data_IF_378632780859
#
_entry.id   IF_378632780859
#
_cell.length_a   1.000
_cell.length_b   1.000
_cell.length_c   1.000
_cell.angle_alpha   90.00
_cell.angle_beta   90.00
_cell.angle_gamma   90.00
#
_symmetry.space_group_name_H-M   'P 1'
#
loop_
_entity.id
_entity.type
_entity.pdbx_description
1 polymer ?
#
# COMPACT_ATOMS: atom_id res chain seq x y z
N UNK A 1 8.12 -41.28 -0.25
CA UNK A 1 7.61 -40.45 0.65
C UNK A 1 6.57 -38.83 0.27
N UNK A 2 4.80 -39.23 0.22
CA UNK A 2 4.53 -38.19 0.17
C UNK A 2 4.71 -37.43 0.91
N UNK A 3 5.53 -35.94 0.91
CA UNK A 3 5.27 -35.19 1.80
C UNK A 3 3.86 -34.10 2.18
N UNK A 4 3.33 -34.29 3.18
CA UNK A 4 1.95 -33.61 3.07
C UNK A 4 2.00 -32.40 2.46
N UNK A 5 1.02 -31.63 2.05
CA UNK A 5 0.73 -30.61 1.99
C UNK A 5 1.52 -29.54 2.56
N UNK A 6 0.86 -29.58 3.90
CA UNK A 6 1.62 -28.77 4.99
C UNK A 6 3.25 -28.94 5.07
N UNK A 7 4.40 -29.86 5.11
CA UNK A 7 5.31 -30.11 5.05
C UNK A 7 5.88 -29.46 3.81
N UNK A 8 5.05 -29.34 2.02
CA UNK A 8 5.50 -28.57 1.30
C UNK A 8 5.50 -27.40 1.85
N UNK A 9 4.57 -26.91 2.30
CA UNK A 9 4.28 -25.30 2.49
C UNK A 9 5.43 -24.80 3.36
N UNK A 10 5.51 -25.71 4.59
CA UNK A 10 6.55 -25.45 5.71
C UNK A 10 8.17 -25.39 4.95
N UNK A 11 8.71 -26.03 3.78
CA UNK A 11 9.76 -26.43 3.19
C UNK A 11 10.04 -24.52 2.60
N UNK A 12 8.89 -24.31 1.95
CA UNK A 12 9.06 -23.26 0.88
C UNK A 12 9.05 -22.01 1.69
N UNK A 13 8.66 -21.29 2.64
CA UNK A 13 8.27 -20.73 3.83
C UNK A 13 9.80 -20.90 4.54
N UNK A 14 10.10 -21.90 4.73
CA UNK A 14 11.51 -22.01 5.69
C UNK A 14 12.68 -21.77 4.82
N UNK A 15 12.65 -21.87 3.70
CA UNK A 15 13.75 -21.30 2.32
C UNK A 15 12.88 -19.88 1.91
N UNK A 16 12.27 -19.28 2.16
CA UNK A 16 11.94 -18.07 1.83
C UNK A 16 12.52 -17.11 3.16
N UNK A 17 11.88 -17.42 4.31
CA UNK A 17 12.47 -16.64 5.35
C UNK A 17 13.99 -17.18 6.04
N UNK A 18 14.63 -18.48 5.37
CA UNK A 18 15.92 -18.17 5.33
C UNK A 18 17.46 -16.91 4.26
N UNK A 19 16.42 -17.33 2.94
CA UNK A 19 17.03 -16.75 1.72
C UNK A 19 16.65 -14.91 1.82
N UNK A 20 15.35 -14.21 3.02
CA UNK A 20 15.19 -13.24 3.22
C UNK A 20 15.69 -13.11 4.49
N UNK A 21 16.52 -13.63 5.14
CA UNK A 21 17.06 -13.56 6.72
C UNK A 21 18.08 -12.16 6.62
N UNK A 22 18.23 -11.68 7.45
CA UNK A 22 19.20 -10.59 7.76
C UNK A 22 20.70 -10.64 7.48
N UNK A 23 20.73 -12.17 7.67
CA UNK A 23 22.09 -12.52 7.79
C UNK A 23 22.65 -13.06 6.53
N UNK A 24 21.51 -12.72 5.28
CA UNK A 24 21.87 -13.14 3.84
C UNK A 24 22.06 -11.76 3.56
N UNK A 25 21.74 -10.55 3.86
CA UNK A 25 22.42 -9.40 3.11
C UNK A 25 23.34 -9.04 3.29
N UNK A 26 23.78 -7.91 2.10
CA UNK A 26 24.98 -7.87 1.78
C UNK A 26 25.70 -6.81 2.95
N UNK A 27 26.40 -6.90 3.78
CA UNK A 27 27.25 -6.05 4.79
C UNK A 27 26.96 -4.12 4.60
N UNK A 28 26.97 -3.68 3.32
CA UNK A 28 26.86 -2.46 2.98
C UNK A 28 25.18 -1.83 2.78
N UNK A 29 24.81 -3.04 2.73
CA UNK A 29 23.27 -2.45 2.91
C UNK A 29 22.85 -2.95 4.27
N UNK A 30 23.30 -3.42 4.70
CA UNK A 30 23.07 -3.69 6.82
C UNK A 30 23.44 -2.68 7.54
N UNK A 31 24.69 -2.05 6.99
CA UNK A 31 25.06 -0.68 7.44
C UNK A 31 24.22 0.86 7.45
N UNK A 32 23.90 0.38 5.63
CA UNK A 32 22.83 1.79 5.13
C UNK A 32 21.39 1.65 6.22
N UNK A 33 20.82 0.16 6.38
CA UNK A 33 19.59 0.16 7.12
C UNK A 33 19.52 0.31 8.49
N UNK A 34 20.87 0.08 9.08
CA UNK A 34 21.29 0.63 10.84
C UNK A 34 21.32 1.93 10.52
N UNK A 35 21.59 2.26 9.96
CA UNK A 35 21.82 4.21 9.89
C UNK A 35 20.72 4.70 9.47
N UNK A 36 19.46 4.26 8.51
CA UNK A 36 18.72 4.93 7.92
C UNK A 36 17.41 4.78 9.15
N UNK A 37 17.39 3.67 10.18
CA UNK A 37 16.48 2.77 10.97
C UNK A 37 16.57 3.87 11.96
N UNK A 38 17.79 4.32 12.20
CA UNK A 38 17.87 5.07 13.67
C UNK A 38 17.70 6.64 13.47
N UNK A 39 17.22 6.91 11.92
CA UNK A 39 16.65 8.20 12.28
C UNK A 39 15.06 8.27 12.05
N UNK A 40 14.93 9.09 13.48
CA UNK A 40 13.18 9.53 13.87
C UNK A 40 12.36 9.97 12.16
N UNK A 41 11.71 9.38 12.31
CA UNK A 41 10.62 9.78 10.95
C UNK A 41 9.65 10.78 11.79
N UNK A 42 9.40 11.85 11.02
CA UNK A 42 8.73 13.21 11.75
C UNK A 42 7.71 12.96 11.01
N UNK A 43 6.57 12.75 11.47
CA UNK A 43 5.45 11.75 11.00
C UNK A 43 4.13 13.53 11.31
N UNK A 44 4.88 14.47 11.68
CA UNK A 44 4.25 16.44 11.69
C UNK A 44 4.73 16.84 10.74
N UNK A 45 5.84 16.58 9.45
CA UNK A 45 5.97 17.37 8.32
C UNK A 45 4.51 17.77 7.76
N UNK A 46 3.97 18.82 7.43
CA UNK A 46 3.18 19.13 6.79
C UNK A 46 3.46 20.01 5.31
N UNK A 47 4.53 18.84 5.08
CA UNK A 47 5.41 19.45 3.60
C UNK A 47 4.52 18.38 2.99
N UNK A 48 4.10 19.45 1.73
CA UNK A 48 3.16 19.01 0.69
C UNK A 48 4.27 18.68 -0.70
N UNK A 49 4.56 17.25 -0.22
CA UNK A 49 5.64 16.05 -0.74
C UNK A 49 4.18 15.52 -1.95
N UNK A 50 4.86 15.32 -2.91
CA UNK A 50 4.37 14.13 -4.13
C UNK A 50 3.09 13.37 -3.90
N UNK A 51 3.87 12.52 -3.07
CA UNK A 51 3.06 12.05 -2.30
C UNK A 51 2.04 11.64 -1.28
N UNK A 52 2.53 12.98 -0.49
CA UNK A 52 1.32 13.79 0.49
C UNK A 52 -0.14 14.09 -0.55
N UNK A 53 -0.06 14.32 -1.94
CA UNK A 53 -1.14 14.90 -2.37
C UNK A 53 -2.44 14.33 -2.25
N UNK A 54 -3.33 14.96 -2.74
CA UNK A 54 -4.77 14.33 -2.76
C UNK A 54 -4.64 14.23 -4.36
N UNK A 55 -4.85 12.98 -4.41
CA UNK A 55 -5.20 11.86 -5.90
C UNK A 55 -6.41 12.51 -6.11
N UNK A 56 -5.71 13.14 -7.62
CA UNK A 56 -6.65 13.73 -8.51
C UNK A 56 -7.22 12.95 -9.29
N UNK A 57 -8.24 13.54 -10.02
CA UNK A 57 -9.40 12.94 -10.91
C UNK A 57 -8.12 11.89 -12.08
N UNK A 58 -7.31 12.57 -12.93
CA UNK A 58 -6.57 12.33 -14.16
C UNK A 58 -5.54 11.18 -13.31
N UNK A 59 -5.43 10.79 -12.04
CA UNK A 59 -4.67 9.89 -11.63
C UNK A 59 -5.69 8.54 -11.23
N UNK A 60 -7.26 8.66 -11.12
CA UNK A 60 -8.07 7.80 -11.36
C UNK A 60 -8.56 7.39 -12.55
N UNK A 61 -8.37 8.02 -13.39
CA UNK A 61 -8.72 7.95 -14.74
C UNK A 61 -7.72 6.85 -15.49
N UNK A 62 -6.26 7.25 -15.10
CA UNK A 62 -4.50 6.57 -15.08
C UNK A 62 -5.06 5.24 -14.38
N UNK A 63 -4.68 5.29 -13.21
CA UNK A 63 -5.18 3.84 -12.21
C UNK A 63 -6.09 2.57 -12.96
N UNK A 64 -7.39 3.17 -13.54
CA UNK A 64 -8.61 2.56 -13.93
C UNK A 64 -7.98 2.09 -15.39
N UNK A 65 -7.55 2.49 -16.38
CA UNK A 65 -7.09 2.26 -17.71
C UNK A 65 -5.96 1.26 -17.52
N UNK A 66 -4.85 1.57 -16.41
CA UNK A 66 -3.92 0.39 -16.21
C UNK A 66 -4.31 -0.83 -15.51
N UNK A 67 -5.52 -0.81 -14.47
CA UNK A 67 -6.00 -2.05 -13.53
C UNK A 67 -6.37 -3.12 -14.35
N UNK A 68 -6.01 -4.06 -14.23
CA UNK A 68 -6.08 -5.77 -15.38
C UNK A 68 -7.41 -5.59 -14.18
N UNK A 69 -8.92 -6.79 -14.85
CA UNK A 69 -9.63 -6.94 -14.49
C UNK A 69 -9.46 -8.29 -13.64
N UNK A 70 -9.68 -7.85 -12.05
CA UNK A 70 -9.51 -8.35 -11.29
C UNK A 70 -10.41 -8.97 -10.67
N UNK A 71 -10.75 -9.86 -9.57
CA UNK A 71 -11.65 -10.33 -9.06
C UNK A 71 -12.64 -8.88 -7.89
N UNK A 72 -14.18 -8.86 -7.90
CA UNK A 72 -14.24 -7.51 -7.26
C UNK A 72 -13.77 -7.36 -6.07
N UNK A 73 -14.17 -6.16 -5.58
CA UNK A 73 -13.94 -5.98 -3.71
C UNK A 73 -14.97 -6.82 -3.08
N UNK A 74 -14.74 -6.75 -1.90
CA UNK A 74 -15.70 -7.22 -0.81
C UNK A 74 -17.56 -6.41 -0.98
N UNK A 75 -17.13 -5.43 -1.11
CA UNK A 75 -18.61 -4.87 -2.03
C UNK A 75 -19.10 -5.48 -3.12
N UNK A 76 -18.41 -6.20 -3.66
CA UNK A 76 -18.93 -6.48 -4.97
C UNK A 76 -18.88 -5.94 -6.07
N UNK A 77 -17.85 -4.39 -6.02
CA UNK A 77 -17.86 -3.75 -7.06
C UNK A 77 -16.65 -3.90 -7.30
N UNK A 78 -16.47 -4.32 -8.99
CA UNK A 78 -15.39 -4.07 -10.08
C UNK A 78 -14.84 -2.97 -10.57
N UNK A 79 -13.32 -2.71 -11.07
CA UNK A 79 -12.91 -1.83 -11.74
C UNK A 79 -13.73 -1.31 -12.82
N UNK A 80 -14.28 -2.08 -13.81
CA UNK A 80 -14.89 -2.08 -14.80
C UNK A 80 -16.12 -1.47 -14.46
N UNK A 81 -16.85 -1.73 -13.38
CA UNK A 81 -18.14 -0.53 -12.67
C UNK A 81 -17.63 0.39 -12.91
N UNK A 82 -16.43 0.75 -11.79
CA UNK A 82 -16.06 2.12 -11.30
C UNK A 82 -15.93 3.17 -13.11
N UNK A 83 -15.21 2.02 -14.01
CA UNK A 83 -15.05 3.07 -15.40
C UNK A 83 -15.92 3.54 -16.16
N UNK A 84 -17.33 2.89 -15.92
CA UNK A 84 -18.33 3.48 -16.77
C UNK A 84 -19.53 4.07 -15.70
N UNK A 85 -18.95 4.26 -14.74
CA UNK A 85 -19.78 5.56 -13.87
C UNK A 85 -19.66 6.95 -14.49
N UNK A 86 -20.42 7.91 -14.35
CA UNK A 86 -20.54 9.69 -14.86
C UNK A 86 -19.31 9.78 -13.97
N UNK A 87 -18.47 10.83 -14.57
CA UNK A 87 -17.60 11.93 -14.30
C UNK A 87 -18.33 12.30 -13.00
N UNK A 88 -19.04 12.81 -12.30
CA UNK A 88 -19.76 13.45 -11.58
C UNK A 88 -19.55 12.18 -10.35
N UNK A 89 -19.50 11.24 -10.46
CA UNK A 89 -20.04 10.07 -9.67
C UNK A 89 -18.23 9.67 -9.32
N UNK A 90 -17.60 9.54 -10.21
CA UNK A 90 -16.24 9.28 -10.14
C UNK A 90 -15.49 10.48 -9.17
N UNK A 91 -15.59 11.75 -9.42
CA UNK A 91 -15.07 12.67 -8.69
C UNK A 91 -15.43 12.67 -7.18
N UNK A 92 -17.18 12.27 -6.78
CA UNK A 92 -17.60 11.75 -5.58
C UNK A 92 -16.95 10.48 -5.12
N UNK A 93 -16.40 9.85 -5.62
CA UNK A 93 -15.68 8.70 -5.14
C UNK A 93 -14.21 9.21 -4.54
N UNK A 94 -13.60 10.07 -5.09
CA UNK A 94 -12.49 10.58 -4.96
C UNK A 94 -12.64 11.47 -3.88
N UNK A 95 -13.80 12.32 -3.74
CA UNK A 95 -13.79 13.30 -2.43
C UNK A 95 -14.13 12.49 -1.20
N UNK A 96 -15.03 11.15 -1.51
CA UNK A 96 -15.24 10.62 0.20
C UNK A 96 -13.94 9.74 0.24
N UNK A 97 -13.11 9.09 -0.37
CA UNK A 97 -11.93 8.51 0.09
C UNK A 97 -10.73 10.02 0.47
N UNK A 98 -10.94 11.07 0.30
CA UNK A 98 -10.32 11.94 1.35
C UNK A 98 -10.88 12.36 2.37
N UNK A 99 -12.09 12.54 2.77
CA UNK A 99 -12.68 12.96 3.79
C UNK A 99 -12.39 11.94 4.75
N UNK A 100 -12.23 10.39 4.28
CA UNK A 100 -12.50 9.45 5.13
C UNK A 100 -10.70 9.37 5.81
N UNK A 101 -9.69 9.56 4.80
CA UNK A 101 -8.18 9.18 5.18
C UNK A 101 -8.05 10.91 6.33
N UNK A 102 -8.83 11.91 5.50
CA UNK A 102 -8.07 12.88 6.60
C UNK A 102 -8.55 13.01 8.31
N UNK A 103 -9.85 11.97 8.29
CA UNK A 103 -9.93 11.22 9.72
C UNK A 103 -8.92 10.60 10.54
N UNK A 104 -7.81 9.91 9.36
CA UNK A 104 -7.03 9.14 10.28
C UNK A 104 -5.69 10.10 10.30
N UNK A 105 -6.43 10.83 10.70
CA UNK A 105 -4.78 11.84 11.31
C UNK A 105 -5.62 12.35 12.47
N UNK A 106 -5.28 11.41 13.66
CA UNK A 106 -5.56 11.72 15.10
C UNK A 106 -5.48 13.06 15.23
N UNK A 107 -6.29 14.00 15.70
CA UNK A 107 -6.36 15.36 16.57
C UNK A 107 -5.10 15.07 17.58
N UNK A 108 -4.00 15.64 17.05
CA UNK A 108 -2.84 15.39 18.32
C UNK A 108 -3.21 16.07 19.37
N UNK A 109 -3.09 15.34 20.49
CA UNK A 109 -3.75 15.81 21.72
C UNK A 109 -3.33 17.01 22.06
N UNK A 110 -4.18 18.16 22.69
CA UNK A 110 -3.93 19.37 23.88
C UNK A 110 -3.06 19.15 24.55
N UNK A 111 -1.83 19.62 24.89
CA UNK A 111 -1.25 19.84 25.90
C UNK A 111 -1.00 21.33 25.28
#
# INVERSE_FOLDING_TARGET
MVSSLKDIANEITSTLAHSSSIENYNPHFLNFKKIFARSRLDFKSHTDLPYNRNFAFQELHFSLAHAHKSSPGPDNISYTMIKHLTSESQKKLIAYGFRTNKAFHPLGDKQ
#
